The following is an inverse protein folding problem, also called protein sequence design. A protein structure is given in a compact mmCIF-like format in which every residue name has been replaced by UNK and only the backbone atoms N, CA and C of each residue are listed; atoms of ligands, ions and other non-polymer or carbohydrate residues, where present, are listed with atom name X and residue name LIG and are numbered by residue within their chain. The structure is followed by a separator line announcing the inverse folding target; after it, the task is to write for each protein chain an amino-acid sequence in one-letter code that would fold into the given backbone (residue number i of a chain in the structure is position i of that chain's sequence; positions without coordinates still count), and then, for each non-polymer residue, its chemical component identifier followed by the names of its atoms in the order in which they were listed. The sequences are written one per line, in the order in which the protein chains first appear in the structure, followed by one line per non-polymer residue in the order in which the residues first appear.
data_IF_155551310342
#
_entry.id   IF_155551310342
#
_cell.length_a   1.000
_cell.length_b   1.000
_cell.length_c   1.000
_cell.angle_alpha   90.00
_cell.angle_beta   90.00
_cell.angle_gamma   90.00
#
_symmetry.space_group_name_H-M   'P 1'
#
loop_
_entity.id
_entity.type
_entity.pdbx_description
1 polymer ?
#
# COMPACT_ATOMS: atom_id res chain seq x y z
N UNK A 1 5.53 4.83 4.77
CA UNK A 1 5.16 5.51 6.06
C UNK A 1 4.63 4.20 6.69
N UNK A 2 5.16 3.69 8.05
CA UNK A 2 4.70 2.89 8.91
C UNK A 2 3.53 3.55 9.52
N UNK A 3 2.44 2.77 8.75
CA UNK A 3 0.63 3.16 9.44
C UNK A 3 0.92 3.09 11.05
N UNK A 4 0.32 3.79 11.77
CA UNK A 4 -0.01 3.60 13.21
C UNK A 4 -1.03 2.63 13.26
N UNK A 5 -1.59 1.50 14.08
CA UNK A 5 -2.07 0.66 14.61
C UNK A 5 -3.39 1.05 14.97
N UNK A 6 -4.88 0.62 14.80
CA UNK A 6 -5.87 0.79 14.41
C UNK A 6 -5.97 1.32 16.06
N UNK A 7 -5.26 0.34 16.94
CA UNK A 7 -5.86 1.16 18.72
C UNK A 7 -5.18 2.28 18.92
N UNK A 8 -4.19 2.45 18.27
CA UNK A 8 -3.37 3.23 18.70
C UNK A 8 -4.06 4.73 18.09
N UNK A 9 -4.77 4.63 16.92
CA UNK A 9 -5.42 5.92 16.27
C UNK A 9 -6.73 5.82 17.30
N UNK A 10 -7.48 4.61 17.62
CA UNK A 10 -8.53 5.06 18.32
C UNK A 10 -7.90 5.99 19.99
N UNK A 11 -7.49 5.32 20.42
CA UNK A 11 -7.05 6.12 21.58
C UNK A 11 -6.35 7.49 21.60
N UNK A 12 -5.69 7.64 20.43
CA UNK A 12 -5.23 9.15 20.41
C UNK A 12 -6.82 9.74 20.12
N UNK A 13 -7.62 9.29 19.34
CA UNK A 13 -8.75 9.99 19.14
C UNK A 13 -9.45 10.01 20.23
N UNK A 14 -9.68 9.17 21.10
CA UNK A 14 -10.22 9.36 22.29
C UNK A 14 -9.73 10.33 23.37
N UNK A 15 -8.37 10.83 23.04
CA UNK A 15 -7.76 11.39 24.04
C UNK A 15 -8.15 13.05 23.91
N UNK A 16 -8.16 13.22 22.30
CA UNK A 16 -8.41 14.40 21.35
C UNK A 16 -10.14 14.75 21.53
N UNK A 17 -11.02 13.76 21.83
CA UNK A 17 -12.33 14.20 22.20
C UNK A 17 -12.79 13.48 23.66
N UNK A 18 -12.17 14.58 24.69
CA UNK A 18 -12.37 13.87 26.01
C UNK A 18 -13.58 14.35 26.76
N UNK A 19 -14.65 15.07 25.42
CA UNK A 19 -15.86 15.63 26.21
C UNK A 19 -16.80 14.38 25.31
N UNK A 20 -16.73 13.71 24.69
CA UNK A 20 -17.28 12.75 23.98
C UNK A 20 -17.43 11.01 24.34
N UNK A 21 -18.24 10.93 24.23
CA UNK A 21 -18.69 9.37 24.95
C UNK A 21 -17.93 8.25 24.34
N UNK A 22 -16.67 7.62 24.92
CA UNK A 22 -15.92 6.77 24.49
C UNK A 22 -16.65 5.70 23.30
N UNK A 23 -17.71 5.06 23.05
CA UNK A 23 -18.47 4.49 22.20
C UNK A 23 -18.48 5.12 21.04
N UNK A 24 -18.78 6.73 21.18
CA UNK A 24 -19.24 7.41 19.76
C UNK A 24 -18.37 7.93 19.50
N UNK A 25 -16.92 8.10 20.15
CA UNK A 25 -15.59 8.09 19.63
C UNK A 25 -14.88 6.87 18.62
N UNK A 26 -15.01 5.84 19.04
CA UNK A 26 -14.43 4.24 18.84
C UNK A 26 -15.33 4.24 17.36
N UNK A 27 -16.63 4.55 17.09
CA UNK A 27 -17.82 4.23 16.12
C UNK A 27 -17.45 5.28 15.40
N UNK A 28 -17.20 6.32 15.32
CA UNK A 28 -17.14 7.55 14.34
C UNK A 28 -15.73 7.35 13.73
N UNK A 29 -14.77 6.86 14.44
CA UNK A 29 -13.13 6.61 13.94
C UNK A 29 -13.43 5.58 13.17
N UNK A 30 -14.34 4.00 13.57
CA UNK A 30 -13.98 3.19 12.56
C UNK A 30 -14.85 3.27 10.93
N UNK A 31 -16.01 4.34 11.39
CA UNK A 31 -17.01 5.24 10.23
C UNK A 31 -16.19 6.02 9.61
N UNK A 32 -15.27 6.50 10.03
CA UNK A 32 -14.40 7.73 9.21
C UNK A 32 -13.36 6.66 8.43
N UNK A 33 -12.83 5.67 9.07
CA UNK A 33 -11.72 4.90 8.29
C UNK A 33 -12.57 4.42 7.07
N UNK A 34 -13.55 3.40 7.28
CA UNK A 34 -14.36 2.65 6.41
C UNK A 34 -15.05 3.25 5.22
N UNK A 35 -15.84 4.24 5.97
CA UNK A 35 -16.56 4.87 4.67
C UNK A 35 -15.83 5.71 3.63
N UNK A 36 -15.18 6.99 4.48
CA UNK A 36 -14.62 8.25 4.02
C UNK A 36 -13.10 7.85 2.80
N UNK A 37 -12.14 7.20 4.54
CA UNK A 37 -10.78 6.94 3.67
C UNK A 37 -10.83 5.43 2.74
N UNK A 38 -11.07 4.18 3.33
CA UNK A 38 -10.84 3.25 2.74
C UNK A 38 -12.50 3.44 1.16
N UNK A 39 -13.29 3.91 0.92
CA UNK A 39 -14.31 3.61 0.28
C UNK A 39 -14.15 5.15 -0.75
N UNK A 40 -14.37 6.70 0.15
CA UNK A 40 -14.82 7.48 -0.80
C UNK A 40 -13.50 8.33 -1.21
N UNK A 41 -11.97 8.48 -0.27
CA UNK A 41 -10.76 8.99 -0.65
C UNK A 41 -10.64 8.37 -2.04
N UNK A 42 -10.65 6.30 -2.18
CA UNK A 42 -10.13 5.78 -3.26
C UNK A 42 -11.09 6.01 -4.73
N UNK A 43 -12.15 6.30 -4.77
CA UNK A 43 -13.42 6.80 -5.73
C UNK A 43 -13.11 8.39 -6.17
N UNK A 44 -13.05 8.92 -5.08
CA UNK A 44 -12.97 10.39 -5.54
C UNK A 44 -11.11 10.80 -6.09
N UNK A 45 -9.93 9.70 -5.92
CA UNK A 45 -8.63 10.06 -6.36
C UNK A 45 -8.54 9.18 -7.40
N UNK A 46 -9.65 8.33 -7.97
CA UNK A 46 -9.82 7.56 -9.32
C UNK A 46 -10.26 8.70 -10.23
N UNK A 47 -11.87 9.58 -9.94
CA UNK A 47 -12.24 10.51 -10.46
C UNK A 47 -10.93 11.42 -10.98
N UNK A 48 -10.91 11.95 -10.23
CA UNK A 48 -9.22 13.01 -10.32
C UNK A 48 -7.97 12.94 -11.12
N UNK A 49 -7.77 11.66 -10.67
CA UNK A 49 -6.65 11.15 -12.05
C UNK A 49 -7.02 10.45 -13.21
N UNK A 50 -8.42 10.76 -13.47
CA UNK A 50 -9.39 10.51 -14.50
C UNK A 50 -9.03 11.79 -15.25
N UNK A 51 -9.70 12.66 -14.59
CA UNK A 51 -9.53 14.14 -15.24
C UNK A 51 -8.42 14.83 -15.25
N UNK A 52 -7.31 14.55 -14.39
CA UNK A 52 -5.93 14.79 -14.64
C UNK A 52 -4.79 14.39 -15.63
N UNK A 53 -5.52 13.25 -16.07
CA UNK A 53 -5.25 12.29 -17.65
C UNK A 53 -5.48 13.01 -18.73
N UNK A 54 -6.95 12.86 -18.80
CA UNK A 54 -7.77 14.43 -19.59
C UNK A 54 -7.08 15.12 -19.83
N UNK A 55 -6.89 16.28 -18.80
CA UNK A 55 -6.44 18.16 -19.11
C UNK A 55 -4.91 17.97 -19.44
N UNK A 56 -4.08 16.47 -19.27
CA UNK A 56 -2.67 16.14 -19.73
C UNK A 56 -2.71 16.37 -21.02
N UNK A 57 -3.68 15.47 -21.46
CA UNK A 57 -3.40 14.67 -23.01
C UNK A 57 -4.00 15.89 -24.07
N UNK A 58 -5.38 16.39 -23.46
CA UNK A 58 -6.20 18.13 -24.27
C UNK A 58 -4.58 19.21 -24.09
N UNK A 59 -3.62 19.13 -22.97
CA UNK A 59 -2.78 20.10 -23.20
C UNK A 59 -1.54 19.81 -24.05
N UNK A 60 -1.71 18.87 -24.53
CA UNK A 60 -0.62 18.25 -25.95
C UNK A 60 0.73 17.60 -24.35
N UNK A 61 0.30 17.50 -22.98
CA UNK A 61 1.75 16.76 -21.66
C UNK A 61 1.40 15.66 -21.84
N UNK A 62 0.99 14.60 -22.86
CA UNK A 62 1.32 13.34 -22.87
C UNK A 62 1.97 12.38 -21.89
N UNK A 63 3.41 12.69 -21.93
CA UNK A 63 4.38 12.14 -21.12
C UNK A 63 4.24 12.25 -19.63
N UNK A 64 3.53 13.43 -19.31
CA UNK A 64 3.22 13.53 -17.59
C UNK A 64 2.40 13.11 -17.00
N UNK A 65 1.60 11.58 -18.27
CA UNK A 65 0.80 11.13 -17.42
C UNK A 65 1.54 9.80 -16.84
N UNK A 66 2.92 9.53 -17.53
CA UNK A 66 3.57 8.73 -16.20
C UNK A 66 4.36 8.73 -14.97
N UNK A 67 4.04 10.03 -14.99
CA UNK A 67 4.41 10.63 -13.26
C UNK A 67 2.95 10.24 -12.50
N UNK A 68 2.31 10.38 -12.73
CA UNK A 68 0.89 10.26 -11.87
C UNK A 68 1.13 9.05 -11.07
N UNK A 69 1.20 8.86 -9.84
CA UNK A 69 1.19 7.75 -8.84
C UNK A 69 -0.31 7.27 -9.17
N UNK A 70 -0.34 5.81 -9.14
CA UNK A 70 -1.80 5.34 -8.88
C UNK A 70 -2.49 5.06 -7.15
N UNK A 71 -2.50 6.35 -6.86
CA UNK A 71 -2.67 6.96 -5.81
C UNK A 71 -4.26 5.87 -5.38
N UNK A 72 -5.21 5.71 -6.03
CA UNK A 72 -6.52 5.41 -5.87
C UNK A 72 -6.07 3.48 -5.85
N UNK A 73 -4.97 2.88 -6.50
CA UNK A 73 -4.89 2.00 -6.53
C UNK A 73 -3.77 1.18 -5.06
N UNK A 74 -3.32 2.62 -4.67
CA UNK A 74 -2.41 2.21 -3.49
C UNK A 74 -3.07 2.42 -2.00
N UNK A 75 -4.00 3.10 -2.23
CA UNK A 75 -5.04 3.07 -1.30
C UNK A 75 -5.66 1.99 -0.99
N UNK A 76 -5.95 1.38 -1.58
CA UNK A 76 -7.28 0.04 -2.33
C UNK A 76 -6.35 -0.79 -1.05
N UNK A 77 -4.63 -0.92 -1.68
CA UNK A 77 -4.20 -2.18 -1.57
C UNK A 77 -3.32 -2.32 -0.07
N UNK A 78 -3.33 -0.99 0.53
CA UNK A 78 -2.56 -0.16 1.80
C UNK A 78 -1.36 -0.21 1.45
N UNK A 79 -0.68 -0.27 0.34
CA UNK A 79 0.70 0.21 -0.04
C UNK A 79 1.11 1.41 -0.55
N UNK A 80 2.36 2.02 -0.67
CA UNK A 80 2.79 2.94 -0.73
C UNK A 80 3.45 3.34 -2.21
N UNK A 81 3.93 2.23 -2.56
CA UNK A 81 4.83 2.08 -3.53
C UNK A 81 4.93 0.95 -4.90
N UNK A 82 4.88 1.07 -5.94
CA UNK A 82 5.01 -0.31 -7.22
C UNK A 82 5.54 -1.34 -6.79
N UNK A 83 7.13 -1.48 -5.98
CA UNK A 83 7.61 -2.39 -5.63
C UNK A 83 6.75 -3.55 -4.31
N UNK A 84 6.13 -2.79 -3.57
CA UNK A 84 5.21 -3.45 -2.44
C UNK A 84 3.98 -4.44 -3.36
N UNK A 85 3.22 -3.47 -4.68
CA UNK A 85 2.59 -4.08 -4.90
C UNK A 85 2.90 -5.03 -5.84
N UNK A 86 3.59 -5.06 -6.38
CA UNK A 86 4.77 -5.82 -7.21
C UNK A 86 4.83 -7.46 -6.72
N UNK A 87 5.37 -7.16 -5.44
CA UNK A 87 5.44 -8.23 -4.42
C UNK A 87 3.92 -9.08 -4.01
N UNK A 88 3.02 -8.22 -3.53
CA UNK A 88 1.38 -8.51 -3.63
C UNK A 88 1.25 -9.37 -4.88
N UNK A 89 1.21 -8.89 -5.94
CA UNK A 89 0.81 -9.32 -7.26
C UNK A 89 1.58 -10.64 -7.59
N UNK A 90 2.61 -10.78 -7.08
CA UNK A 90 3.28 -12.28 -7.30
C UNK A 90 2.79 -13.29 -6.49
N UNK A 91 1.68 -13.22 -5.59
CA UNK A 91 1.15 -13.78 -4.56
C UNK A 91 1.46 -13.77 -3.05
N UNK A 92 2.63 -13.03 -2.66
CA UNK A 92 2.99 -13.17 -1.06
C UNK A 92 1.77 -12.58 -0.36
N UNK A 93 1.71 -13.00 0.47
CA UNK A 93 0.78 -12.37 1.70
C UNK A 93 1.10 -10.20 1.71
N UNK A 94 0.65 -10.08 2.45
CA UNK A 94 0.78 -8.55 2.54
C UNK A 94 2.41 -8.38 3.62
N UNK A 95 2.12 -9.36 4.64
CA UNK A 95 3.33 -8.79 5.71
C UNK A 95 4.83 -9.36 4.87
N UNK A 96 4.22 -10.39 3.85
CA UNK A 96 5.70 -10.72 3.75
C UNK A 96 5.83 -9.98 2.23
N UNK A 97 5.35 -9.15 1.58
CA UNK A 97 5.44 -8.29 0.91
C UNK A 97 5.99 -7.08 1.45
N UNK A 98 5.60 -6.25 2.81
CA UNK A 98 5.92 -5.15 3.31
C UNK A 98 7.53 -5.34 3.98
N UNK A 99 7.82 -6.63 4.38
CA UNK A 99 8.83 -7.08 4.70
C UNK A 99 10.17 -6.77 3.29
N UNK A 100 10.08 -7.31 2.30
CA UNK A 100 10.67 -7.72 1.30
C UNK A 100 10.70 -6.39 0.63
N UNK A 101 9.53 -5.36 0.33
CA UNK A 101 9.52 -3.97 0.04
C UNK A 101 10.34 -3.20 1.30
N UNK A 102 10.70 -3.18 2.55
CA UNK A 102 11.33 -2.60 3.53
C UNK A 102 13.14 -2.77 3.21
N UNK A 103 13.46 -4.13 2.39
CA UNK A 103 14.61 -4.29 2.55
C UNK A 103 15.33 -3.95 0.80
N UNK A 104 13.87 -3.70 -0.06
CA UNK A 104 14.58 -3.26 -1.47
C UNK A 104 14.59 -2.03 -1.29
N UNK A 105 15.92 -1.37 -2.06
CA UNK A 105 16.16 0.19 -1.97
C UNK A 105 15.58 1.05 -3.08
N UNK A 106 14.75 0.14 -4.15
CA UNK A 106 13.98 -0.18 -5.16
C UNK A 106 12.59 -0.13 -4.93
N UNK A 107 11.74 1.78 -5.31
CA UNK A 107 10.77 1.51 -4.85
C UNK A 107 9.77 1.39 -5.95
N UNK A 108 10.27 1.49 -7.33
CA UNK A 108 10.14 0.97 -8.57
C UNK A 108 9.66 -0.13 -9.43
N UNK A 109 10.11 -1.01 -8.55
CA UNK A 109 10.03 -2.09 -9.53
C UNK A 109 8.81 -2.57 -9.45
N UNK A 110 8.54 -2.86 -11.04
CA UNK A 110 7.47 -4.19 -11.60
C UNK A 110 7.96 -5.64 -10.93
N UNK A 111 6.22 -6.10 -11.46
CA UNK A 111 6.34 -7.95 -11.43
C UNK A 111 7.45 -8.66 -11.53
N UNK A 112 7.91 -8.28 -13.14
CA UNK A 112 9.31 -8.71 -13.22
C UNK A 112 10.15 -8.31 -12.67
N UNK A 113 10.98 -7.66 -12.41
CA UNK A 113 12.13 -6.77 -11.39
C UNK A 113 12.06 -7.53 -9.77
N UNK A 114 10.51 -7.51 -9.56
CA UNK A 114 10.65 -7.89 -8.31
C UNK A 114 10.73 -9.42 -8.27
N UNK A 115 9.99 -10.44 -8.88
CA UNK A 115 11.06 -11.66 -9.19
C UNK A 115 12.28 -11.76 -9.49
N UNK A 116 12.93 -11.03 -10.28
CA UNK A 116 14.33 -11.08 -10.32
C UNK A 116 15.11 -10.81 -9.10
N UNK A 117 14.87 -9.74 -8.69
CA UNK A 117 14.95 -9.22 -7.17
C UNK A 117 14.93 -10.73 -5.92
N UNK A 118 13.99 -11.22 -5.93
CA UNK A 118 13.79 -12.34 -5.58
C UNK A 118 14.91 -13.29 -5.29
N UNK A 119 14.70 -13.90 -6.97
CA UNK A 119 15.97 -14.77 -7.42
C UNK A 119 17.38 -14.09 -7.19
N UNK A 120 17.98 -13.28 -7.25
CA UNK A 120 19.28 -12.76 -7.20
C UNK A 120 19.75 -12.79 -5.44
N UNK A 121 18.99 -13.40 -4.60
CA UNK A 121 19.46 -13.09 -3.20
C UNK A 121 19.44 -14.86 -2.52
N UNK A 122 20.54 -14.79 -1.83
CA UNK A 122 20.08 -15.62 -0.73
C UNK A 122 19.20 -15.17 0.28
N UNK A 123 17.53 -16.38 0.01
CA UNK A 123 16.21 -15.91 0.72
C UNK A 123 16.79 -16.12 2.09
N UNK A 124 17.59 -17.08 2.73
CA UNK A 124 17.93 -17.56 3.95
C UNK A 124 18.56 -16.54 4.79
N UNK A 125 19.47 -15.25 3.95
CA UNK A 125 19.71 -14.13 4.43
C UNK A 125 19.28 -13.28 5.04
N UNK A 126 17.84 -13.14 4.47
CA UNK A 126 17.01 -12.32 4.30
C UNK A 126 16.18 -12.50 5.65
N UNK A 127 16.66 -13.06 6.97
CA UNK A 127 15.86 -12.89 8.48
C UNK A 127 14.34 -13.19 8.23
N UNK A 128 13.73 -13.93 7.78
CA UNK A 128 12.30 -13.90 7.19
C UNK A 128 12.33 -15.11 8.26
N UNK A 129 10.95 -15.20 9.40
CA UNK A 129 10.26 -16.21 9.84
C UNK A 129 10.32 -17.24 8.63
N UNK A 130 10.43 -18.82 9.19
CA UNK A 130 10.20 -20.11 8.86
C UNK A 130 8.73 -19.93 7.49
N UNK A 131 7.47 -19.51 8.33
CA UNK A 131 6.22 -19.14 7.70
C UNK A 131 6.45 -18.47 6.31
N UNK A 132 6.73 -17.02 6.35
CA UNK A 132 7.18 -16.04 5.38
C UNK A 132 8.68 -16.42 4.24
N UNK A 133 9.46 -17.37 5.11
CA UNK A 133 10.42 -17.80 3.72
C UNK A 133 9.74 -18.79 3.21
N UNK A 134 8.85 -19.88 3.03
CA UNK A 134 8.19 -20.96 2.86
C UNK A 134 7.06 -20.15 1.54
N UNK A 135 6.40 -18.80 1.76
CA UNK A 135 6.25 -17.93 0.89
C UNK A 135 6.44 -17.82 0.09
N UNK A 136 7.77 -16.96 0.28
CA UNK A 136 9.55 -16.37 -0.90
C UNK A 136 9.57 -17.79 -1.85
N UNK A 137 10.27 -19.17 -1.03
CA UNK A 137 10.32 -20.02 -1.86
C UNK A 137 9.24 -20.63 -3.01
N UNK A 138 7.94 -20.31 -2.08
CA UNK A 138 7.26 -21.12 -3.56
C UNK A 138 6.94 -20.06 -4.76
N UNK A 139 7.33 -18.96 -4.56
CA UNK A 139 7.14 -17.97 -5.57
C UNK A 139 8.79 -18.14 -6.41
N UNK A 140 9.75 -17.94 -5.77
CA UNK A 140 10.64 -17.98 -6.42
C UNK A 140 11.57 -18.95 -7.08
N UNK A 141 11.18 -19.97 -6.76
CA UNK A 141 11.80 -21.38 -6.91
C UNK A 141 10.97 -22.09 -8.71
N UNK A 142 9.38 -21.40 -8.67
CA UNK A 142 8.74 -21.56 -10.24
C UNK A 142 9.42 -20.56 -11.01
#
# INVERSE_FOLDING_TARGET
MLGLPLPQIIDEQISRNASKPVRTTIRSTLDLIEGDIRFQAVRLFGCYSALLVYALDSAGLVDMVSSIPSLPLYLEIGASDKTMISFISLGLSRVTAMKLNEMSARKDLDTAGALQWLRTRPLEALGLSPLLLAEVRAIAIT
#
